data_IF_612993794473
#
_entry.id   IF_612993794473
#
_cell.length_a   1.000
_cell.length_b   1.000
_cell.length_c   1.000
_cell.angle_alpha   90.00
_cell.angle_beta   90.00
_cell.angle_gamma   90.00
#
_symmetry.space_group_name_H-M   'P 1'
#
loop_
_entity.id
_entity.type
_entity.pdbx_description
1 polymer ?
#
# COMPACT_ATOMS: atom_id res chain seq x y z
N UNK A 1 -5.50 -22.50 47.69
CA UNK A 1 -4.67 -23.27 47.16
C UNK A 1 -5.03 -23.64 45.62
N UNK A 2 -3.45 -23.51 44.84
CA UNK A 2 -2.99 -23.80 43.57
C UNK A 2 -3.44 -25.01 42.96
N UNK A 3 -4.91 -24.93 42.30
CA UNK A 3 -5.39 -26.09 41.44
C UNK A 3 -4.26 -26.39 40.14
N UNK A 4 -3.43 -27.36 40.84
CA UNK A 4 -2.66 -27.49 39.69
C UNK A 4 -3.14 -28.72 38.75
N UNK A 5 -3.71 -28.39 37.68
CA UNK A 5 -4.21 -29.77 36.59
C UNK A 5 -3.02 -30.00 36.01
N UNK A 6 -2.84 -31.88 35.65
CA UNK A 6 -2.04 -32.21 35.00
C UNK A 6 -2.13 -32.67 33.74
N UNK A 7 -3.68 -32.22 33.25
CA UNK A 7 -3.72 -32.03 32.00
C UNK A 7 -3.19 -31.11 31.44
N UNK A 8 -2.61 -31.54 30.11
CA UNK A 8 -1.16 -31.01 28.99
C UNK A 8 -2.45 -29.53 28.22
N UNK A 9 -3.66 -30.16 28.06
CA UNK A 9 -4.62 -28.97 27.67
C UNK A 9 -5.30 -28.02 28.28
N UNK A 10 -5.04 -28.56 29.88
CA UNK A 10 -5.21 -27.33 30.40
C UNK A 10 -4.46 -26.85 31.06
N UNK A 11 -3.31 -27.03 30.98
CA UNK A 11 -1.87 -26.18 31.25
C UNK A 11 -1.99 -25.34 30.13
N UNK A 12 -2.00 -25.70 28.56
CA UNK A 12 -2.04 -24.26 27.72
C UNK A 12 -2.87 -23.76 28.05
N UNK A 13 -3.72 -23.78 28.44
CA UNK A 13 -5.05 -22.58 28.73
C UNK A 13 -4.64 -21.83 30.01
N UNK A 14 -4.35 -22.36 30.97
CA UNK A 14 -4.10 -21.68 31.92
C UNK A 14 -2.53 -21.10 32.12
N UNK A 15 -1.64 -21.44 31.26
CA UNK A 15 -0.49 -20.95 31.29
C UNK A 15 -0.01 -19.82 29.76
N UNK A 16 -1.01 -19.93 29.11
CA UNK A 16 -1.54 -19.30 28.25
C UNK A 16 -2.96 -18.55 28.93
N UNK A 17 -3.12 -17.84 29.55
CA UNK A 17 -3.96 -17.00 29.63
C UNK A 17 -4.61 -16.51 28.17
N UNK A 18 -5.27 -16.17 27.58
CA UNK A 18 -5.41 -15.33 26.60
C UNK A 18 -5.02 -14.22 26.68
N UNK A 19 -4.42 -13.69 26.88
CA UNK A 19 -4.00 -12.37 26.08
C UNK A 19 -4.35 -12.33 24.70
N UNK A 20 -5.63 -12.36 24.37
CA UNK A 20 -6.02 -11.67 23.32
C UNK A 20 -5.29 -10.52 23.30
N UNK A 21 -4.51 -10.16 22.70
CA UNK A 21 -3.74 -8.95 22.61
C UNK A 21 -5.17 -8.12 21.71
N UNK A 22 -5.35 -7.20 22.89
CA UNK A 22 -6.66 -6.05 22.56
C UNK A 22 -6.36 -5.40 21.42
N UNK A 23 -6.58 -6.41 20.44
CA UNK A 23 -6.55 -5.83 18.61
C UNK A 23 -7.71 -4.91 18.87
N UNK A 24 -7.69 -3.30 19.16
CA UNK A 24 -8.59 -2.69 19.22
C UNK A 24 -9.41 -2.85 17.26
N UNK A 25 -10.52 -3.11 17.33
CA UNK A 25 -10.99 -3.41 16.13
C UNK A 25 -10.70 -2.29 15.55
N UNK A 26 -10.33 -2.83 13.20
CA UNK A 26 -10.52 -1.62 12.72
C UNK A 26 -11.57 -0.81 12.79
N UNK A 27 -11.63 0.05 12.97
CA UNK A 27 -12.66 1.04 12.73
C UNK A 27 -13.20 1.54 11.17
N UNK A 28 -14.54 1.52 10.83
CA UNK A 28 -14.54 1.65 9.35
C UNK A 28 -14.14 3.30 8.89
N UNK A 29 -14.05 4.03 9.99
CA UNK A 29 -13.84 5.58 9.79
C UNK A 29 -12.22 5.37 9.11
N UNK A 30 -11.81 4.40 10.02
CA UNK A 30 -9.86 4.18 9.71
C UNK A 30 -9.40 3.79 8.78
N UNK A 31 -10.55 2.55 8.35
CA UNK A 31 -10.06 1.92 6.81
C UNK A 31 -10.52 2.95 5.42
N UNK A 32 -11.68 3.99 5.92
CA UNK A 32 -11.77 4.55 4.74
C UNK A 32 -11.11 5.79 4.88
N UNK A 33 -10.16 6.66 5.76
CA UNK A 33 -9.79 7.60 5.75
C UNK A 33 -8.22 7.19 5.20
N UNK A 34 -7.39 5.81 5.78
CA UNK A 34 -6.41 4.98 5.04
C UNK A 34 -6.93 4.87 3.31
N UNK A 35 -8.02 4.65 3.17
CA UNK A 35 -8.16 4.34 1.33
C UNK A 35 -8.09 5.16 0.98
N UNK A 36 -8.94 6.20 1.15
CA UNK A 36 -8.92 7.45 0.57
C UNK A 36 -7.53 8.73 0.51
N UNK A 37 -6.44 8.22 1.72
CA UNK A 37 -5.31 8.67 1.33
C UNK A 37 -4.78 7.93 -0.07
N UNK A 38 -4.82 6.71 -0.17
CA UNK A 38 -4.21 6.22 -1.25
C UNK A 38 -4.59 6.76 -2.55
N UNK A 39 -6.09 6.63 -2.37
CA UNK A 39 -6.76 7.44 -3.75
C UNK A 39 -5.95 8.43 -4.20
N UNK A 40 -6.20 9.52 -2.90
CA UNK A 40 -5.59 10.88 -3.56
C UNK A 40 -3.90 10.97 -3.97
N UNK A 41 -3.07 9.94 -3.17
CA UNK A 41 -1.85 9.52 -4.27
C UNK A 41 -2.23 9.42 -5.81
N UNK A 42 -3.16 8.09 -5.68
CA UNK A 42 -3.32 7.90 -7.44
C UNK A 42 -3.36 8.95 -8.18
N UNK A 43 -4.52 9.80 -7.93
CA UNK A 43 -4.56 11.32 -8.23
C UNK A 43 -3.72 11.95 -8.25
N UNK A 44 -3.01 12.24 -7.13
CA UNK A 44 -1.70 12.92 -7.40
C UNK A 44 -0.28 12.58 -8.27
N UNK A 45 -0.30 11.28 -8.43
CA UNK A 45 0.92 10.61 -9.36
C UNK A 45 0.02 10.52 -10.78
N UNK A 46 -1.09 10.61 -10.78
CA UNK A 46 -1.89 10.80 -12.36
C UNK A 46 -1.89 12.31 -13.32
N UNK A 47 -2.12 13.02 -12.27
CA UNK A 47 -1.75 15.01 -12.22
C UNK A 47 -0.58 14.83 -12.15
N UNK A 48 0.71 14.90 -11.82
CA UNK A 48 1.78 15.11 -11.93
C UNK A 48 2.59 14.52 -13.61
N UNK A 49 2.09 13.06 -13.37
CA UNK A 49 2.77 12.48 -15.04
C UNK A 49 1.54 13.21 -16.08
N UNK A 50 0.32 13.72 -16.01
CA UNK A 50 -0.10 15.12 -16.98
C UNK A 50 0.90 16.35 -17.34
N UNK A 51 1.32 16.53 -15.81
CA UNK A 51 1.85 17.63 -15.75
C UNK A 51 3.33 18.14 -16.70
N UNK A 52 3.69 16.56 -16.35
CA UNK A 52 5.18 16.48 -16.54
C UNK A 52 5.38 16.48 -18.46
N UNK A 53 4.59 15.97 -18.83
CA UNK A 53 4.37 15.67 -20.38
C UNK A 53 4.01 16.69 -21.16
N UNK A 54 2.91 17.58 -20.47
CA UNK A 54 2.42 18.62 -21.23
C UNK A 54 3.00 19.91 -21.12
N UNK A 55 3.49 19.79 -19.78
CA UNK A 55 4.53 21.05 -20.14
C UNK A 55 5.54 21.10 -19.95
N UNK A 56 6.88 20.06 -19.48
CA UNK A 56 7.75 19.79 -19.32
C UNK A 56 8.56 19.38 -20.83
N UNK A 57 8.26 18.25 -21.08
CA UNK A 57 8.28 17.81 -22.38
C UNK A 57 8.04 16.29 -23.23
N UNK A 58 7.32 16.42 -24.12
CA UNK A 58 6.32 15.46 -24.57
C UNK A 58 7.84 14.33 -24.80
N UNK A 59 9.15 14.38 -25.43
CA UNK A 59 10.29 13.63 -25.51
C UNK A 59 10.16 12.63 -24.11
N UNK A 60 9.86 12.97 -23.16
CA UNK A 60 10.18 12.58 -21.93
C UNK A 60 9.56 10.87 -21.36
N UNK A 61 8.25 10.71 -22.81
CA UNK A 61 7.29 9.79 -22.53
C UNK A 61 7.97 8.33 -21.77
N UNK A 62 8.81 8.00 -23.34
CA UNK A 62 8.98 6.75 -23.09
C UNK A 62 10.01 6.52 -22.22
N UNK A 63 10.95 7.44 -21.45
CA UNK A 63 11.59 7.30 -20.11
C UNK A 63 10.50 7.16 -19.37
N UNK A 64 9.69 8.19 -19.09
CA UNK A 64 8.67 8.36 -17.86
C UNK A 64 7.65 6.86 -17.69
N UNK A 65 7.28 6.66 -18.90
CA UNK A 65 6.14 4.90 -18.48
C UNK A 65 7.26 3.97 -18.57
N UNK A 66 8.24 3.60 -18.93
CA UNK A 66 9.62 2.86 -18.30
C UNK A 66 9.95 2.39 -16.57
N UNK A 67 10.11 4.13 -16.53
CA UNK A 67 10.44 4.58 -14.87
C UNK A 67 8.87 4.12 -13.98
N UNK A 68 8.17 4.27 -14.40
CA UNK A 68 6.55 4.06 -13.95
C UNK A 68 6.36 3.25 -13.49
N UNK A 69 6.40 2.32 -14.61
CA UNK A 69 6.19 0.63 -14.92
C UNK A 69 7.12 -0.38 -13.78
N UNK A 70 8.34 0.32 -13.87
CA UNK A 70 9.62 -0.69 -13.07
C UNK A 70 8.90 0.03 -11.32
N UNK A 71 9.27 1.13 -11.31
CA UNK A 71 8.53 1.46 -9.53
C UNK A 71 7.19 0.87 -9.01
N UNK A 72 6.30 1.02 -9.64
CA UNK A 72 5.00 0.66 -9.24
C UNK A 72 5.26 -1.24 -9.34
N UNK A 73 6.09 -1.79 -10.40
CA UNK A 73 5.94 -3.46 -10.26
C UNK A 73 6.94 -3.40 -8.89
N UNK A 74 8.39 -2.88 -8.91
CA UNK A 74 9.06 -2.85 -7.78
C UNK A 74 8.22 -2.82 -6.09
N UNK A 75 8.12 -1.84 -6.15
CA UNK A 75 6.68 -1.46 -4.91
C UNK A 75 5.95 -2.26 -4.38
N UNK A 76 4.83 -2.84 -5.57
CA UNK A 76 3.76 -3.82 -5.22
C UNK A 76 4.68 -5.23 -4.92
N UNK A 77 5.64 -5.55 -5.31
CA UNK A 77 6.46 -6.74 -5.19
C UNK A 77 6.76 -6.82 -3.83
N UNK A 78 7.66 -5.44 -3.27
CA UNK A 78 7.94 -5.66 -1.86
C UNK A 78 7.19 -5.09 -0.46
N UNK A 79 5.86 -4.42 -1.20
CA UNK A 79 4.65 -4.61 -0.16
C UNK A 79 4.19 -5.99 0.17
N UNK A 80 4.17 -7.18 -0.90
CA UNK A 80 3.56 -8.36 -1.07
C UNK A 80 4.65 -9.23 0.00
N UNK A 81 5.79 -8.91 -0.38
CA UNK A 81 6.62 -9.80 0.45
C UNK A 81 6.66 -9.28 1.66
N UNK A 82 7.02 -8.04 2.04
CA UNK A 82 7.25 -7.71 3.75
C UNK A 82 5.79 -6.17 4.04
N UNK A 83 5.23 -7.35 4.51
CA UNK A 83 3.70 -6.77 5.23
C UNK A 83 3.99 -5.22 6.00
N UNK A 84 4.84 -5.41 6.95
CA UNK A 84 5.60 -4.43 7.53
C UNK A 84 5.87 -3.06 7.19
N UNK A 85 5.96 -3.15 5.28
CA UNK A 85 6.46 -2.02 4.75
C UNK A 85 5.41 -1.72 3.96
N UNK A 86 4.38 -2.39 3.70
CA UNK A 86 3.13 -1.42 3.00
C UNK A 86 3.05 -0.28 3.32
N UNK A 87 3.09 0.15 4.21
CA UNK A 87 2.45 1.61 4.67
C UNK A 87 3.20 2.61 3.61
N UNK A 88 4.77 2.10 3.57
CA UNK A 88 5.44 3.17 2.56
C UNK A 88 5.70 2.72 1.15
N UNK A 89 6.01 0.81 1.07
CA UNK A 89 5.73 0.91 -0.55
C UNK A 89 4.79 1.03 -0.95
N UNK A 90 3.44 1.08 -0.15
CA UNK A 90 1.88 1.40 -0.83
C UNK A 90 1.64 2.59 -1.02
N UNK A 91 2.38 3.30 -0.92
CA UNK A 91 2.16 5.04 -0.95
C UNK A 91 2.85 5.36 -2.67
N UNK A 92 4.10 4.93 -2.28
CA UNK A 92 5.06 4.68 -3.73
C UNK A 92 4.63 4.02 -4.79
N UNK A 93 3.89 3.00 -4.53
CA UNK A 93 2.98 1.80 -5.58
C UNK A 93 1.78 2.71 -6.24
N UNK A 94 0.71 3.62 -5.08
CA UNK A 94 -0.05 4.21 -5.48
C UNK A 94 -0.06 5.58 -6.31
N UNK A 95 1.63 5.93 -6.41
CA UNK A 95 2.08 7.31 -6.81
C UNK A 95 2.89 6.88 -8.07
N UNK A 96 2.93 5.48 -8.37
CA UNK A 96 3.58 4.98 -9.78
C UNK A 96 2.65 4.43 -10.41
N UNK A 97 1.65 3.55 -9.24
CA UNK A 97 0.33 3.46 -10.65
C UNK A 97 -0.28 5.05 -11.69
N UNK A 98 -0.43 5.92 -10.35
CA UNK A 98 -0.98 7.18 -10.91
C UNK A 98 -0.28 7.15 -11.93
N UNK A 99 1.01 7.56 -11.63
CA UNK A 99 1.77 8.11 -13.25
C UNK A 99 1.52 7.14 -14.23
N UNK A 100 1.44 6.11 -14.17
CA UNK A 100 1.36 5.22 -15.18
C UNK A 100 0.14 5.51 -15.88
N UNK A 101 -0.86 5.97 -15.32
CA UNK A 101 -2.34 6.21 -15.76
C UNK A 101 -2.38 7.32 -16.42
N UNK A 102 -1.34 8.35 -15.88
CA UNK A 102 -1.56 9.83 -16.21
C UNK A 102 -0.42 9.80 -17.46
N UNK A 103 0.68 9.30 -17.45
CA UNK A 103 1.55 8.92 -18.87
C UNK A 103 0.34 8.51 -20.15
N UNK A 104 -0.61 7.41 -19.89
CA UNK A 104 -0.98 6.49 -20.75
C UNK A 104 -2.09 7.51 -21.18
N UNK A 105 -3.11 8.26 -20.34
CA UNK A 105 -4.30 9.19 -20.51
C UNK A 105 -3.48 10.49 -21.81
N UNK A 106 -2.34 10.80 -21.65
CA UNK A 106 -1.43 11.73 -22.65
C UNK A 106 -0.79 10.34 -23.78
N UNK A 107 -0.72 9.35 -23.58
CA UNK A 107 -0.66 8.42 -24.99
C UNK A 107 -1.73 8.60 -26.16
N UNK A 108 -3.05 9.04 -25.55
CA UNK A 108 -4.04 9.43 -26.29
C UNK A 108 -4.47 10.35 -26.76
N UNK A 109 -3.75 11.63 -26.82
CA UNK A 109 -4.49 13.06 -26.66
C UNK A 109 -3.05 13.68 -28.08
N UNK A 110 -1.66 12.76 -27.54
CA UNK A 110 -0.78 12.79 -28.19
C UNK A 110 -1.38 12.22 -29.94
#
# INVERSE_FOLDING_TARGET
MRFASHNPVFRKIMDNPYEGTISVPATYKGVAAKTLYFVAMILLGAFGGLFILYYVSQALFTNLLVASLITAFISALLALWFPRLSALFGTIYCLGEGLVVGVVSMAFEI
#
